data_IF_201762209756
#
_entry.id   IF_201762209756
#
_cell.length_a   1.000
_cell.length_b   1.000
_cell.length_c   1.000
_cell.angle_alpha   90.00
_cell.angle_beta   90.00
_cell.angle_gamma   90.00
#
_symmetry.space_group_name_H-M   'P 1'
#
loop_
_entity.id
_entity.type
_entity.pdbx_description
1 polymer ?
#
# COMPACT_ATOMS: atom_id res chain seq x y z
N UNK A 1 14.95 25.20 8.65
CA UNK A 1 14.59 25.12 9.99
C UNK A 1 13.64 25.72 10.52
N UNK A 2 12.69 25.09 11.42
CA UNK A 2 11.48 26.20 11.77
C UNK A 2 11.85 26.41 13.39
N UNK A 3 11.71 28.58 13.25
CA UNK A 3 12.38 29.23 14.49
C UNK A 3 12.13 28.61 15.66
N UNK A 4 10.99 27.90 15.92
CA UNK A 4 10.38 27.59 16.91
C UNK A 4 11.63 26.72 17.75
N UNK A 5 12.09 25.49 16.71
CA UNK A 5 13.11 24.27 16.93
C UNK A 5 14.38 25.19 17.15
N UNK A 6 14.71 26.05 16.30
CA UNK A 6 15.95 26.82 16.95
C UNK A 6 15.90 27.35 17.95
N UNK A 7 14.65 27.93 18.49
CA UNK A 7 14.86 28.75 19.92
C UNK A 7 15.06 27.69 21.18
N UNK A 8 14.17 26.58 20.78
CA UNK A 8 14.03 25.37 22.00
C UNK A 8 15.57 24.75 22.12
N UNK A 9 16.19 24.49 21.06
CA UNK A 9 17.43 24.08 20.94
C UNK A 9 18.62 25.37 21.89
N UNK A 10 19.06 26.35 21.66
CA UNK A 10 18.82 27.37 22.25
C UNK A 10 19.03 27.60 23.85
N UNK A 11 17.86 27.55 24.08
CA UNK A 11 17.11 27.35 25.59
C UNK A 11 17.61 26.17 26.30
N UNK A 12 17.76 24.90 25.55
CA UNK A 12 18.16 23.64 26.09
C UNK A 12 20.03 23.60 26.87
N UNK A 13 20.39 24.55 25.32
CA UNK A 13 21.89 24.54 25.78
C UNK A 13 22.08 25.91 26.89
N UNK A 14 21.60 26.55 26.98
CA UNK A 14 21.67 27.66 28.05
C UNK A 14 21.29 26.98 29.35
N UNK A 15 20.59 26.35 29.39
CA UNK A 15 20.43 25.66 30.65
C UNK A 15 21.30 24.16 31.43
N UNK A 16 21.40 23.75 30.19
CA UNK A 16 22.69 22.53 30.36
C UNK A 16 24.07 23.33 30.87
N UNK A 17 24.26 24.63 30.56
CA UNK A 17 25.04 25.47 30.83
C UNK A 17 25.23 25.85 32.41
N UNK A 18 24.09 26.08 32.87
CA UNK A 18 23.47 26.61 34.01
C UNK A 18 23.55 25.47 34.93
N UNK A 19 23.01 24.35 34.82
CA UNK A 19 23.49 23.31 35.37
C UNK A 19 25.21 22.32 35.73
N UNK A 20 26.03 22.92 34.67
CA UNK A 20 26.86 22.24 34.36
C UNK A 20 28.43 23.18 35.22
N UNK A 21 27.99 24.43 35.48
CA UNK A 21 28.64 25.55 36.35
C UNK A 21 29.25 24.82 37.56
N UNK A 22 28.26 24.85 38.44
CA UNK A 22 28.47 24.65 40.00
C UNK A 22 29.28 22.93 40.33
N UNK A 23 29.21 22.16 38.88
CA UNK A 23 30.13 20.60 39.11
C UNK A 23 31.25 21.01 38.40
N UNK A 24 31.51 21.36 37.82
CA UNK A 24 32.81 22.18 37.33
C UNK A 24 34.02 22.33 37.95
N UNK A 25 33.53 22.95 38.91
CA UNK A 25 34.12 23.39 39.76
C UNK A 25 35.04 22.87 40.97
N UNK A 26 33.79 21.29 41.07
CA UNK A 26 34.25 20.01 41.64
C UNK A 26 35.10 19.27 41.59
N UNK A 27 35.29 19.11 40.17
CA UNK A 27 36.12 17.93 39.07
C UNK A 27 37.12 18.58 38.88
N UNK A 28 37.73 19.55 38.11
CA UNK A 28 38.52 20.27 37.81
C UNK A 28 39.64 21.15 38.89
N UNK A 29 41.03 20.86 38.93
CA UNK A 29 42.38 21.15 39.86
C UNK A 29 42.11 22.72 39.58
N UNK A 30 42.00 23.57 40.34
CA UNK A 30 41.92 25.07 40.22
C UNK A 30 43.40 25.70 39.20
N UNK A 31 44.10 25.12 39.05
CA UNK A 31 45.40 25.59 38.81
C UNK A 31 44.88 25.48 37.24
N UNK A 32 43.86 24.60 36.39
CA UNK A 32 43.83 24.28 35.18
C UNK A 32 42.28 25.36 34.77
N UNK A 33 42.11 25.58 35.41
CA UNK A 33 40.99 26.34 35.66
C UNK A 33 41.03 28.24 35.52
N UNK A 34 42.52 28.53 36.25
CA UNK A 34 42.90 29.69 35.82
C UNK A 34 43.26 29.90 34.79
N UNK A 35 44.04 29.26 34.28
CA UNK A 35 45.27 29.36 32.75
C UNK A 35 43.80 29.62 31.99
N UNK A 36 43.41 27.89 32.11
CA UNK A 36 42.33 27.84 30.59
C UNK A 36 40.72 27.79 31.20
N UNK A 37 40.08 28.41 32.32
CA UNK A 37 38.69 28.11 32.56
C UNK A 37 37.88 28.53 31.50
N UNK A 38 38.17 29.31 30.05
CA UNK A 38 37.23 29.96 29.60
C UNK A 38 36.79 28.73 28.20
N UNK A 39 37.77 28.61 28.41
CA UNK A 39 38.23 27.28 27.31
C UNK A 39 37.87 25.99 27.32
N UNK A 40 37.78 25.53 29.21
CA UNK A 40 37.41 24.43 29.45
C UNK A 40 35.94 24.47 29.26
N UNK A 41 35.14 25.54 29.72
CA UNK A 41 33.82 25.60 29.83
C UNK A 41 33.19 25.69 28.40
N UNK A 42 33.80 26.35 27.49
CA UNK A 42 33.30 26.34 26.01
C UNK A 42 33.15 25.03 24.98
N UNK A 43 34.67 24.64 25.22
CA UNK A 43 34.98 23.61 24.48
C UNK A 43 33.71 22.37 24.49
N UNK A 44 33.14 22.07 25.64
CA UNK A 44 32.17 21.04 25.69
C UNK A 44 30.84 21.07 24.98
N UNK A 45 30.69 22.98 24.97
CA UNK A 45 29.13 23.34 24.58
C UNK A 45 29.71 23.28 23.72
N UNK A 46 31.13 23.70 22.66
CA UNK A 46 30.84 23.52 21.24
C UNK A 46 30.89 22.15 21.02
N UNK A 47 31.24 21.19 21.41
CA UNK A 47 31.23 19.79 20.94
C UNK A 47 29.76 19.47 20.84
N UNK A 48 28.86 20.27 22.09
CA UNK A 48 27.76 19.58 22.35
C UNK A 48 26.68 19.69 21.38
N UNK A 49 26.58 21.14 20.83
CA UNK A 49 26.43 21.98 19.34
C UNK A 49 26.50 21.14 18.18
N UNK A 50 27.72 20.91 18.25
CA UNK A 50 28.18 20.55 17.10
C UNK A 50 27.70 18.98 16.44
N UNK A 51 27.55 17.81 17.97
CA UNK A 51 27.08 16.76 18.31
C UNK A 51 25.05 16.93 17.96
N UNK A 52 24.82 18.12 18.43
CA UNK A 52 23.02 18.34 17.88
C UNK A 52 22.86 18.39 16.64
N UNK A 53 23.78 19.38 15.76
CA UNK A 53 23.70 20.15 14.49
C UNK A 53 23.92 18.20 13.78
N UNK A 54 24.82 17.47 14.01
CA UNK A 54 24.94 16.30 13.49
C UNK A 54 24.17 15.14 13.38
N UNK A 55 23.19 15.47 14.65
CA UNK A 55 22.09 14.10 14.67
C UNK A 55 21.02 14.99 14.45
N UNK A 56 20.29 15.98 14.57
CA UNK A 56 19.87 16.91 13.50
C UNK A 56 19.49 16.68 11.86
N UNK A 57 20.81 16.82 11.65
CA UNK A 57 21.23 16.59 9.66
C UNK A 57 20.90 15.27 9.39
N UNK A 58 21.17 13.69 10.52
CA UNK A 58 21.32 12.78 10.41
C UNK A 58 19.78 12.31 10.41
N UNK A 59 18.72 13.01 11.36
CA UNK A 59 17.57 12.61 11.76
C UNK A 59 16.67 13.58 10.11
N UNK A 60 17.14 14.25 10.37
CA UNK A 60 16.40 15.24 8.73
C UNK A 60 16.58 14.81 7.56
N UNK A 61 18.14 13.67 7.10
CA UNK A 61 18.44 13.01 6.74
C UNK A 61 17.30 11.65 6.39
N UNK A 62 17.08 10.78 7.45
CA UNK A 62 16.13 9.81 7.34
C UNK A 62 14.76 10.18 7.44
N UNK A 63 14.24 11.19 7.81
CA UNK A 63 12.80 11.81 7.71
C UNK A 63 12.63 12.11 6.27
N UNK A 64 13.32 12.77 5.44
CA UNK A 64 13.61 13.04 4.33
C UNK A 64 14.13 11.75 3.04
N UNK A 65 13.96 10.88 3.72
CA UNK A 65 14.29 9.47 2.84
C UNK A 65 13.24 9.59 2.16
N UNK A 66 12.65 9.35 0.64
CA UNK A 66 11.55 8.89 0.10
C UNK A 66 11.60 7.74 0.61
N UNK A 67 10.11 6.65 0.85
CA UNK A 67 10.03 5.34 1.35
C UNK A 67 10.11 4.70 -0.22
N UNK A 68 11.09 3.48 0.44
CA UNK A 68 11.87 2.80 -0.49
C UNK A 68 10.32 2.41 -1.21
N UNK A 69 10.13 2.10 -3.28
CA UNK A 69 8.90 1.60 -3.48
C UNK A 69 8.43 0.30 -3.24
N UNK A 70 9.22 -0.64 -2.55
CA UNK A 70 8.86 -1.55 -1.80
C UNK A 70 8.30 -1.52 -0.96
N UNK A 71 7.95 -0.43 0.31
CA UNK A 71 7.62 -0.29 1.38
C UNK A 71 6.50 0.90 1.34
N UNK A 72 5.88 1.66 0.29
CA UNK A 72 5.18 1.93 -0.56
C UNK A 72 3.83 1.05 -0.93
N UNK A 73 4.84 0.21 -1.74
CA UNK A 73 4.02 -1.01 -2.55
C UNK A 73 2.89 -2.27 -0.83
N UNK A 74 4.11 -2.37 -0.18
CA UNK A 74 3.63 -3.07 1.39
C UNK A 74 2.75 -2.35 1.94
N UNK A 75 2.70 -0.96 2.06
CA UNK A 75 1.58 0.02 2.81
C UNK A 75 0.36 -0.21 1.72
N UNK A 76 -0.09 0.15 0.78
CA UNK A 76 -0.96 0.26 -0.46
C UNK A 76 -1.80 -1.26 -0.42
N UNK A 77 -0.52 -2.15 -0.19
CA UNK A 77 -1.30 -3.60 0.18
C UNK A 77 -2.09 -3.38 1.18
N UNK A 78 -1.68 -3.42 2.88
CA UNK A 78 -1.96 -3.19 3.73
C UNK A 78 -3.01 -2.26 3.95
N UNK A 79 -3.42 -0.97 3.36
CA UNK A 79 -4.51 -0.18 3.19
C UNK A 79 -5.97 -0.81 2.49
N UNK A 80 -5.65 -1.33 1.43
CA UNK A 80 -6.63 -1.91 0.98
C UNK A 80 -7.17 -3.04 1.72
N UNK A 81 -6.23 -3.98 2.30
CA UNK A 81 -7.01 -5.30 3.32
C UNK A 81 -7.99 -4.51 4.26
N UNK A 82 -7.15 -3.46 5.06
CA UNK A 82 -7.74 -2.74 6.09
C UNK A 82 -9.13 -2.36 5.58
N UNK A 83 -9.36 -1.26 3.85
CA UNK A 83 -10.35 -0.98 3.78
C UNK A 83 -11.48 -2.17 3.41
N UNK A 84 -10.98 -3.41 2.98
CA UNK A 84 -12.10 -4.58 3.10
C UNK A 84 -12.80 -5.23 3.96
N UNK A 85 -11.67 -5.12 5.03
CA UNK A 85 -12.13 -5.67 6.19
C UNK A 85 -13.07 -4.08 6.93
N UNK A 86 -12.83 -3.34 6.62
CA UNK A 86 -13.81 -2.50 7.33
C UNK A 86 -15.45 -2.49 6.42
N UNK A 87 -15.28 -2.68 4.96
CA UNK A 87 -16.49 -2.93 4.30
C UNK A 87 -17.15 -4.03 4.67
N UNK A 88 -16.48 -5.52 4.50
CA UNK A 88 -16.68 -6.61 5.24
C UNK A 88 -17.66 -6.21 6.69
N UNK A 89 -16.97 -5.44 7.45
CA UNK A 89 -17.27 -5.38 8.79
C UNK A 89 -18.58 -4.46 9.11
N UNK A 90 -19.26 -3.33 7.87
CA UNK A 90 -20.30 -2.33 7.50
C UNK A 90 -19.68 -1.36 7.96
N UNK A 91 -18.74 -1.47 8.55
CA UNK A 91 -17.45 0.11 9.06
C UNK A 91 -18.10 1.35 8.08
N UNK A 92 -17.69 0.81 6.71
CA UNK A 92 -18.03 1.81 5.68
C UNK A 92 -18.65 1.28 4.68
N UNK A 93 -19.05 2.13 3.59
CA UNK A 93 -20.26 2.10 3.24
C UNK A 93 -19.54 1.58 1.77
N UNK A 94 -20.13 0.76 0.39
CA UNK A 94 -19.58 0.51 -0.85
C UNK A 94 -19.13 1.39 -1.70
N UNK A 95 -19.45 3.51 -1.47
CA UNK A 95 -19.25 4.22 -2.60
C UNK A 95 -17.66 4.40 -1.81
N UNK A 96 -17.97 4.50 -0.58
CA UNK A 96 -16.46 4.44 0.29
C UNK A 96 -14.76 3.80 -0.52
N UNK A 97 -15.49 2.42 0.22
CA UNK A 97 -15.21 1.42 -0.26
C UNK A 97 -14.35 1.15 -1.81
N UNK A 98 -15.60 1.41 -2.77
CA UNK A 98 -15.20 1.75 -4.31
C UNK A 98 -13.97 2.71 -4.42
N UNK A 99 -14.52 4.00 -3.73
CA UNK A 99 -13.44 4.86 -3.95
C UNK A 99 -12.04 4.86 -3.53
N UNK A 100 -11.98 4.21 -2.29
CA UNK A 100 -10.31 3.38 -1.65
C UNK A 100 -10.17 2.67 -2.61
N UNK A 101 -10.45 1.69 -2.91
CA UNK A 101 -10.38 0.21 -3.90
C UNK A 101 -9.31 1.13 -5.04
N UNK A 102 -10.17 1.75 -5.86
CA UNK A 102 -9.85 2.52 -6.93
C UNK A 102 -9.29 3.07 -7.49
N UNK A 103 -8.96 4.24 -5.94
CA UNK A 103 -7.42 5.13 -5.91
C UNK A 103 -6.29 3.90 -5.44
N UNK A 104 -6.15 3.26 -4.74
CA UNK A 104 -5.04 2.28 -3.88
C UNK A 104 -4.84 1.39 -4.77
N UNK A 105 -5.65 0.66 -5.66
CA UNK A 105 -5.50 0.35 -7.20
C UNK A 105 -4.48 0.77 -8.02
N UNK A 106 -5.21 1.94 -8.15
CA UNK A 106 -4.30 2.63 -9.38
C UNK A 106 -2.75 2.99 -8.69
N UNK A 107 -2.88 3.09 -7.72
CA UNK A 107 -1.55 3.96 -6.88
C UNK A 107 -0.51 2.55 -7.13
N UNK A 108 -1.06 1.46 -6.65
CA UNK A 108 -0.66 -0.04 -6.69
C UNK A 108 0.58 -0.14 -7.71
N UNK A 109 -0.60 -0.19 -8.91
CA UNK A 109 -0.03 -0.45 -10.63
C UNK A 109 1.18 0.70 -11.22
N UNK A 110 1.02 1.72 -10.14
CA UNK A 110 1.89 2.75 -10.73
C UNK A 110 3.41 2.84 -10.11
N UNK A 111 3.27 2.17 -8.84
CA UNK A 111 4.50 2.06 -7.94
C UNK A 111 5.18 0.49 -8.69
N UNK A 112 4.43 0.01 -9.04
CA UNK A 112 4.92 -1.63 -9.73
C UNK A 112 5.79 -1.11 -10.92
N UNK A 113 4.91 -0.22 -11.89
CA UNK A 113 5.53 0.18 -12.92
C UNK A 113 6.87 1.17 -12.55
N UNK A 114 7.08 1.81 -11.11
CA UNK A 114 8.34 2.44 -11.02
C UNK A 114 9.53 1.38 -10.49
N UNK A 115 9.19 0.53 -9.68
CA UNK A 115 9.71 -0.86 -9.65
C UNK A 115 10.60 -1.67 -10.81
N UNK A 116 9.32 -2.09 -11.82
CA UNK A 116 9.70 -2.43 -13.00
C UNK A 116 10.76 -1.39 -13.64
N UNK A 117 10.69 0.23 -13.55
CA UNK A 117 11.25 1.08 -14.55
C UNK A 117 12.78 0.94 -13.65
N UNK A 118 12.84 1.13 -12.31
CA UNK A 118 14.22 0.99 -11.60
C UNK A 118 15.43 -0.29 -11.95
N UNK A 119 14.35 -1.15 -12.27
CA UNK A 119 15.41 -2.39 -12.57
C UNK A 119 15.55 -2.71 -13.67
N UNK A 120 15.51 -1.34 -14.71
CA UNK A 120 15.55 -1.43 -16.39
C UNK A 120 17.04 -0.65 -16.38
N UNK A 121 17.12 0.39 -15.34
CA UNK A 121 18.27 1.36 -15.18
C UNK A 121 20.12 0.59 -15.98
N UNK A 122 20.00 -0.57 -16.03
CA UNK A 122 21.22 -1.04 -16.49
C UNK A 122 21.22 -2.05 -17.70
N UNK A 123 20.65 -2.20 -18.58
CA UNK A 123 19.89 -3.54 -18.90
C UNK A 123 20.38 -2.29 -20.60
N UNK A 124 20.73 -3.08 -22.13
CA UNK A 124 20.51 -3.41 -22.80
C UNK A 124 19.10 -3.42 -23.40
N UNK A 125 19.56 -2.07 -24.55
CA UNK A 125 17.81 -1.74 -25.14
C UNK A 125 17.12 -2.64 -26.03
N UNK A 126 17.59 -3.98 -26.51
CA UNK A 126 16.46 -5.66 -26.95
C UNK A 126 16.47 -5.66 -25.55
N UNK A 127 16.95 -5.92 -24.63
CA UNK A 127 16.27 -6.17 -23.19
C UNK A 127 15.21 -5.63 -22.19
N UNK A 128 15.53 -3.97 -22.72
CA UNK A 128 14.35 -2.93 -22.05
C UNK A 128 13.15 -3.40 -22.98
N UNK A 129 13.32 -3.27 -24.48
CA UNK A 129 11.89 -3.57 -25.06
C UNK A 129 11.17 -4.96 -24.71
N UNK A 130 11.84 -6.08 -24.18
CA UNK A 130 11.42 -7.49 -23.88
C UNK A 130 10.64 -6.89 -22.76
N UNK A 131 11.64 -6.32 -21.89
CA UNK A 131 10.97 -6.14 -19.93
C UNK A 131 9.47 -5.38 -20.43
N UNK A 132 9.79 -4.21 -21.26
CA UNK A 132 8.32 -2.90 -21.38
C UNK A 132 7.74 -4.14 -22.04
N UNK A 133 7.08 -5.43 -23.00
CA UNK A 133 6.62 -6.27 -23.10
C UNK A 133 5.77 -6.84 -22.18
N UNK A 134 6.41 -7.13 -21.06
CA UNK A 134 6.08 -8.14 -20.23
C UNK A 134 5.57 -7.33 -19.04
N UNK A 135 6.14 -6.20 -18.53
CA UNK A 135 5.82 -4.60 -17.57
C UNK A 135 4.41 -4.53 -18.17
N UNK A 136 3.77 -4.25 -19.28
CA UNK A 136 2.89 -3.83 -19.97
C UNK A 136 1.78 -4.99 -19.70
N UNK A 137 2.26 -6.22 -19.86
CA UNK A 137 0.99 -7.47 -19.54
C UNK A 137 1.12 -7.46 -17.85
N UNK A 138 1.96 -7.49 -17.54
CA UNK A 138 1.72 -7.56 -15.55
C UNK A 138 0.81 -6.74 -15.11
N UNK A 139 0.87 -5.46 -15.47
CA UNK A 139 0.31 -3.81 -15.41
C UNK A 139 -1.05 -4.64 -15.83
N UNK A 140 -1.47 -5.05 -17.10
CA UNK A 140 -2.99 -5.51 -18.13
C UNK A 140 -3.53 -6.68 -17.17
N UNK A 141 -2.87 -7.61 -16.63
CA UNK A 141 -3.48 -8.57 -15.67
C UNK A 141 -3.72 -8.33 -14.46
N UNK A 142 -2.43 -8.03 -13.62
CA UNK A 142 -2.96 -7.29 -12.33
C UNK A 142 -3.97 -6.08 -12.02
N UNK A 143 -4.24 -5.43 -13.01
CA UNK A 143 -5.52 -4.78 -13.12
C UNK A 143 -6.78 -5.54 -13.41
N UNK A 144 -6.79 -6.81 -13.91
CA UNK A 144 -7.88 -7.59 -14.09
C UNK A 144 -7.95 -8.42 -12.79
N UNK A 145 -6.78 -8.85 -12.29
CA UNK A 145 -7.21 -9.83 -11.17
C UNK A 145 -7.40 -9.04 -9.62
N UNK A 146 -7.27 -7.48 -9.97
CA UNK A 146 -7.69 -6.67 -8.97
C UNK A 146 -9.17 -6.19 -8.88
N UNK A 147 -9.77 -5.90 -10.40
CA UNK A 147 -11.06 -5.89 -10.29
C UNK A 147 -11.92 -7.24 -9.93
N UNK A 148 -11.00 -8.45 -9.92
CA UNK A 148 -12.23 -9.78 -10.09
C UNK A 148 -12.25 -9.75 -8.56
N UNK A 149 -11.33 -9.38 -7.86
CA UNK A 149 -11.31 -9.52 -6.09
C UNK A 149 -12.10 -8.71 -5.87
N UNK A 150 -12.58 -7.33 -6.45
CA UNK A 150 -13.19 -6.47 -6.12
C UNK A 150 -14.59 -6.79 -6.34
N UNK A 151 -15.13 -7.18 -7.20
CA UNK A 151 -16.59 -8.40 -7.54
C UNK A 151 -16.87 -9.13 -6.46
N UNK A 152 -15.38 -10.25 -6.47
CA UNK A 152 -15.74 -10.90 -5.48
C UNK A 152 -16.09 -10.51 -4.33
N UNK A 153 -15.56 -9.93 -3.30
CA UNK A 153 -15.75 -8.82 -2.33
C UNK A 153 -17.13 -8.00 -2.07
N UNK A 154 -17.52 -7.90 -3.78
CA UNK A 154 -19.13 -7.31 -3.99
C UNK A 154 -19.95 -8.54 -3.49
N UNK A 155 -19.64 -9.62 -4.11
CA UNK A 155 -20.72 -10.61 -4.20
C UNK A 155 -20.79 -11.65 -2.63
N UNK A 156 -19.78 -11.56 -2.11
CA UNK A 156 -19.75 -11.56 -0.95
C UNK A 156 -20.56 -11.43 0.35
N UNK A 157 -20.51 -9.88 -0.08
CA UNK A 157 -21.59 -9.04 0.80
C UNK A 157 -22.87 -8.84 0.00
N UNK A 158 -23.12 -9.27 -1.14
CA UNK A 158 -24.46 -9.50 -1.51
C UNK A 158 -24.93 -10.65 -0.51
N UNK A 159 -24.52 -11.57 -0.65
CA UNK A 159 -24.86 -12.97 -0.14
C UNK A 159 -25.12 -12.71 1.51
N UNK A 160 -23.84 -12.32 2.09
CA UNK A 160 -24.32 -12.02 3.47
C UNK A 160 -25.61 -11.08 3.41
N UNK A 161 -25.77 -10.09 2.71
CA UNK A 161 -27.09 -9.24 3.00
C UNK A 161 -28.47 -10.48 2.75
N UNK A 162 -27.97 -11.13 1.77
CA UNK A 162 -29.43 -12.42 1.29
C UNK A 162 -29.66 -13.30 2.52
N UNK A 163 -28.74 -13.67 3.54
CA UNK A 163 -28.61 -14.51 4.84
C UNK A 163 -29.51 -13.42 5.62
N UNK A 164 -28.81 -12.47 6.27
CA UNK A 164 -29.37 -11.64 7.30
C UNK A 164 -30.86 -11.68 6.72
N UNK A 165 -31.35 -11.18 5.75
CA UNK A 165 -32.78 -11.15 5.22
C UNK A 165 -33.35 -12.36 4.86
N UNK A 166 -33.18 -13.36 5.28
CA UNK A 166 -33.67 -15.07 5.44
C UNK A 166 -33.88 -15.11 3.74
N UNK A 167 -33.36 -14.48 2.73
CA UNK A 167 -33.60 -15.23 1.14
C UNK A 167 -33.11 -16.21 0.67
N UNK A 168 -32.03 -16.50 1.69
CA UNK A 168 -31.11 -17.75 1.93
C UNK A 168 -31.07 -18.34 2.90
N UNK A 169 -31.26 -20.02 2.93
CA UNK A 169 -30.88 -21.22 4.45
C UNK A 169 -29.24 -20.87 4.47
N UNK A 170 -28.72 -21.12 5.49
CA UNK A 170 -26.95 -21.37 6.46
C UNK A 170 -26.64 -21.99 5.53
N UNK A 171 -27.10 -23.46 5.25
CA UNK A 171 -26.02 -24.62 4.30
C UNK A 171 -25.98 -23.63 2.94
N UNK A 172 -26.68 -23.22 2.42
CA UNK A 172 -26.38 -22.45 0.64
C UNK A 172 -25.58 -21.46 1.21
N UNK A 173 -25.61 -19.89 2.11
CA UNK A 173 -24.66 -19.16 3.01
C UNK A 173 -23.24 -19.89 3.21
N UNK A 174 -23.40 -20.53 3.56
CA UNK A 174 -21.95 -21.53 4.24
C UNK A 174 -21.39 -21.53 2.65
N UNK A 175 -22.22 -22.73 1.76
CA UNK A 175 -21.20 -22.91 0.63
C UNK A 175 -20.64 -21.99 -0.26
N UNK A 176 -21.68 -21.11 -0.84
CA UNK A 176 -20.96 -20.21 -1.30
C UNK A 176 -20.26 -19.41 -0.63
N UNK A 177 -20.38 -18.61 0.73
CA UNK A 177 -19.03 -18.17 1.43
C UNK A 177 -17.81 -18.45 1.38
N UNK A 178 -18.02 -20.06 1.19
CA UNK A 178 -16.48 -20.93 1.28
C UNK A 178 -15.96 -21.03 -0.38
N UNK A 179 -16.94 -21.27 -1.15
CA UNK A 179 -16.16 -20.92 -2.64
C UNK A 179 -15.58 -19.19 -2.96
N UNK A 180 -16.67 -18.75 -2.56
CA UNK A 180 -16.17 -17.01 -2.85
C UNK A 180 -15.06 -16.98 -1.89
N UNK A 181 -14.64 -17.37 -0.87
CA UNK A 181 -13.04 -17.07 -0.01
C UNK A 181 -12.41 -18.03 -0.64
N UNK A 182 -12.23 -18.67 -1.29
CA UNK A 182 -11.37 -19.41 -1.88
C UNK A 182 -11.04 -19.48 -3.12
N UNK A 183 -11.86 -18.57 -4.07
CA UNK A 183 -11.84 -18.13 -5.25
C UNK A 183 -10.84 -16.71 -4.55
N UNK A 184 -10.98 -15.99 -3.40
CA UNK A 184 -10.17 -14.48 -3.16
C UNK A 184 -8.99 -14.99 -2.89
N UNK A 185 -9.04 -16.04 -2.09
CA UNK A 185 -7.49 -16.78 -1.48
C UNK A 185 -6.54 -16.99 -3.11
N UNK A 186 -7.14 -17.77 -3.86
CA UNK A 186 -6.65 -18.17 -5.51
C UNK A 186 -6.13 -16.27 -5.97
N UNK A 187 -7.14 -15.84 -6.30
CA UNK A 187 -6.64 -14.45 -6.56
C UNK A 187 -5.37 -13.22 -5.81
N UNK A 188 -5.72 -13.62 -4.50
CA UNK A 188 -4.66 -13.22 -3.65
C UNK A 188 -3.19 -13.50 -3.75
N UNK A 189 -2.96 -14.92 -3.93
CA UNK A 189 -1.80 -15.71 -4.00
C UNK A 189 -1.51 -15.49 -5.44
N UNK A 190 -2.47 -15.47 -6.75
CA UNK A 190 -1.80 -14.91 -8.20
C UNK A 190 -1.16 -13.77 -8.13
N UNK A 191 -1.92 -12.22 -7.68
CA UNK A 191 -1.82 -10.85 -7.21
C UNK A 191 0.10 -10.96 -6.84
N UNK A 192 0.01 -11.61 -5.66
CA UNK A 192 1.69 -11.57 -4.77
C UNK A 192 2.74 -12.27 -5.58
N UNK A 193 2.10 -13.92 -6.40
CA UNK A 193 3.34 -13.97 -7.29
C UNK A 193 3.36 -13.27 -8.63
N UNK A 194 2.66 -12.50 -9.00
CA UNK A 194 2.92 -11.89 -9.93
C UNK A 194 3.94 -10.35 -9.54
N UNK A 195 3.82 -10.01 -8.45
CA UNK A 195 4.66 -9.10 -7.54
C UNK A 195 5.52 -9.44 -7.02
N UNK A 196 5.78 -10.32 -6.85
CA UNK A 196 7.57 -10.90 -6.14
C UNK A 196 8.22 -11.90 -6.67
N UNK A 197 7.48 -12.09 -8.03
CA UNK A 197 8.01 -13.15 -9.30
C UNK A 197 9.37 -12.29 -10.33
N UNK A 198 10.40 -12.58 -10.12
CA UNK A 198 11.10 -11.97 -10.82
C UNK A 198 11.83 -12.80 -12.05
N UNK A 199 11.87 -13.52 -12.15
CA UNK A 199 12.01 -14.76 -13.45
C UNK A 199 10.88 -14.41 -14.44
N UNK A 200 11.56 -13.80 -15.85
CA UNK A 200 10.52 -13.57 -17.30
C UNK A 200 9.77 -14.81 -17.21
N UNK A 201 10.37 -15.96 -17.31
CA UNK A 201 9.55 -16.94 -18.13
C UNK A 201 8.35 -17.48 -16.86
N UNK A 202 8.69 -17.74 -15.48
CA UNK A 202 7.96 -17.78 -14.82
C UNK A 202 6.56 -16.86 -14.69
N UNK A 203 6.92 -16.11 -14.51
CA UNK A 203 5.91 -14.38 -15.03
C UNK A 203 5.58 -14.34 -15.86
N UNK A 204 5.85 -14.64 -17.22
CA UNK A 204 4.78 -15.07 -18.44
C UNK A 204 4.05 -16.21 -18.24
N UNK A 205 4.44 -17.56 -17.71
CA UNK A 205 3.43 -18.47 -17.55
C UNK A 205 2.59 -18.20 -16.51
N UNK A 206 2.36 -17.24 -15.55
CA UNK A 206 1.74 -16.85 -14.26
C UNK A 206 0.56 -15.73 -15.53
N UNK A 207 1.27 -14.78 -16.33
CA UNK A 207 0.72 -13.78 -16.88
C UNK A 207 -0.39 -14.33 -17.66
N UNK A 208 0.25 -15.65 -18.05
CA UNK A 208 -1.06 -16.52 -19.24
C UNK A 208 -1.92 -17.53 -17.93
N UNK A 209 -1.76 -17.77 -17.13
CA UNK A 209 -3.08 -18.30 -16.24
C UNK A 209 -3.71 -17.46 -15.97
N UNK A 210 -3.46 -16.34 -15.53
CA UNK A 210 -4.35 -15.01 -15.23
C UNK A 210 -5.44 -14.49 -15.70
N UNK A 211 -4.46 -14.17 -17.25
CA UNK A 211 -5.05 -13.78 -18.85
C UNK A 211 -6.72 -14.68 -18.88
N UNK A 212 -6.05 -16.26 -18.73
CA UNK A 212 -7.12 -17.21 -19.05
C UNK A 212 -7.78 -17.29 -17.88
N UNK A 213 -7.95 -16.99 -16.95
CA UNK A 213 -9.27 -16.64 -15.99
C UNK A 213 -9.53 -15.86 -16.20
N UNK A 214 -9.13 -14.26 -16.18
CA UNK A 214 -9.80 -13.25 -17.15
C UNK A 214 -10.38 -13.20 -17.99
N UNK A 215 -10.63 -13.84 -19.03
CA UNK A 215 -10.90 -14.63 -20.02
C UNK A 215 -12.53 -15.43 -19.78
N UNK A 216 -11.93 -16.22 -19.30
CA UNK A 216 -13.14 -17.13 -18.61
C UNK A 216 -14.22 -16.62 -17.81
N UNK A 217 -13.69 -15.75 -16.70
CA UNK A 217 -14.84 -15.10 -16.51
C UNK A 217 -15.52 -13.94 -16.84
N UNK A 218 -14.67 -13.08 -18.11
CA UNK A 218 -15.51 -12.00 -18.65
C UNK A 218 -16.29 -12.87 -20.01
N UNK A 219 -15.97 -14.14 -20.38
CA UNK A 219 -16.91 -14.81 -20.92
C UNK A 219 -18.37 -15.68 -20.10
N UNK A 220 -18.20 -15.52 -19.02
CA UNK A 220 -19.02 -15.76 -17.87
C UNK A 220 -19.81 -15.04 -17.43
N UNK A 221 -19.85 -13.54 -17.39
CA UNK A 221 -20.41 -12.77 -17.24
C UNK A 221 -21.36 -12.23 -18.25
N UNK A 222 -20.61 -12.34 -19.88
CA UNK A 222 -21.54 -12.02 -20.62
C UNK A 222 -22.80 -12.69 -21.13
N UNK A 223 -22.43 -14.61 -20.96
CA UNK A 223 -23.37 -15.02 -21.07
C UNK A 223 -24.84 -15.06 -19.83
N UNK A 224 -24.22 -14.41 -18.73
CA UNK A 224 -25.24 -14.22 -18.05
C UNK A 224 -26.14 -12.89 -17.93
N UNK A 225 -25.27 -11.85 -19.11
CA UNK A 225 -25.83 -10.52 -19.15
C UNK A 225 -26.57 -10.63 -20.20
N UNK A 226 -26.54 -11.52 -21.18
CA UNK A 226 -27.32 -11.99 -22.43
C UNK A 226 -28.64 -12.75 -21.91
N UNK A 227 -28.68 -13.37 -21.01
CA UNK A 227 -29.28 -14.03 -20.60
C UNK A 227 -30.51 -13.37 -19.57
N UNK A 228 -30.00 -12.26 -19.21
CA UNK A 228 -31.42 -11.13 -18.30
C UNK A 228 -31.61 -9.95 -19.58
N UNK A 229 -30.89 -9.95 -20.10
CA UNK A 229 -31.42 -9.24 -21.66
C UNK A 229 -32.21 -10.52 -22.09
N UNK A 230 -31.75 -11.32 -22.28
CA UNK A 230 -33.29 -12.14 -23.27
C UNK A 230 -34.82 -12.10 -22.32
N UNK A 231 -34.36 -12.01 -20.59
CA UNK A 231 -35.65 -12.25 -20.11
C UNK A 231 -36.10 -11.14 -19.80
N UNK A 232 -35.76 -10.15 -19.80
CA UNK A 232 -36.23 -8.50 -20.04
C UNK A 232 -37.30 -8.64 -21.42
N UNK A 233 -36.59 -8.48 -22.26
CA UNK A 233 -37.36 -8.74 -23.66
C UNK A 233 -39.06 -9.64 -23.07
N UNK A 234 -38.60 -10.91 -22.91
CA UNK A 234 -39.80 -11.62 -22.54
C UNK A 234 -41.08 -11.18 -21.64
N UNK A 235 -40.04 -10.44 -20.75
CA UNK A 235 -41.10 -10.10 -19.85
C UNK A 235 -41.91 -8.60 -20.02
N UNK A 236 -41.06 -7.81 -21.23
CA UNK A 236 -41.98 -6.72 -21.77
C UNK A 236 -43.09 -7.33 -22.68
N UNK A 237 -42.65 -8.50 -23.40
CA UNK A 237 -43.56 -9.00 -24.69
C UNK A 237 -44.75 -9.77 -24.10
N UNK A 238 -44.48 -10.21 -22.68
CA UNK A 238 -45.49 -10.87 -21.54
C UNK A 238 -46.70 -9.30 -20.97
N UNK A 239 -46.12 -8.40 -20.95
CA UNK A 239 -46.75 -7.33 -20.02
C UNK A 239 -47.51 -6.63 -21.81
N UNK A 240 -47.45 -6.54 -22.95
CA UNK A 240 -47.44 -5.97 -23.97
C UNK A 240 -49.06 -6.95 -23.99
N UNK A 241 -48.63 -8.31 -24.20
CA UNK A 241 -50.12 -8.77 -24.41
C UNK A 241 -51.24 -9.22 -23.26
N UNK A 242 -50.85 -8.33 -22.38
CA UNK A 242 -52.15 -8.49 -21.05
C UNK A 242 -52.09 -6.96 -20.58
N UNK A 243 -52.05 -6.14 -21.67
CA UNK A 243 -52.87 -4.83 -22.63
C UNK A 243 -53.71 -4.77 -23.39
#
# INVERSE_FOLDING_TARGET
MNRKITTAIIIIAILALIVSLPFAEQIIPKELYAEYGVLIMIVPVIVLIVLLIIIGSVIEKIANKKPKLEDQRNELVQELKIAEKQFLKHKIDKKTYDGISKKKNSKLIEVESNIDSQKKGSLSEKEVKKLDGISKKKQKVLKGLLEQKHKKVHELKITEKSYLKRKIDEKTFKQIRSKISEELISIDSKIKIIQTTEQIKSLEMELKTGAKEIAKQKKSSDKRKKQLTELEMLEEDLLSQMR
#
